data_IF_400668345809
#
_entry.id   IF_400668345809
#
_cell.length_a   1.000
_cell.length_b   1.000
_cell.length_c   1.000
_cell.angle_alpha   90.00
_cell.angle_beta   90.00
_cell.angle_gamma   90.00
#
_symmetry.space_group_name_H-M   'P 1'
#
loop_
_entity.id
_entity.type
_entity.pdbx_description
1 polymer ?
#
# COMPACT_ATOMS: atom_id res chain seq x y z
N UNK A 1 7.75 12.73 4.96
CA UNK A 1 6.30 12.09 3.89
C UNK A 1 5.44 12.54 4.76
N UNK A 2 4.13 13.91 4.55
CA UNK A 2 3.19 14.15 5.08
C UNK A 2 2.22 12.64 5.61
N UNK A 3 2.05 12.93 6.75
CA UNK A 3 1.01 11.84 7.09
C UNK A 3 -0.46 11.83 6.99
N UNK A 4 -1.01 10.90 5.89
CA UNK A 4 -2.25 11.44 5.34
C UNK A 4 -3.49 10.90 6.49
N UNK A 5 -2.77 10.48 8.35
CA UNK A 5 -3.81 10.35 8.82
C UNK A 5 -4.50 9.36 8.65
N UNK A 6 -4.67 8.74 7.91
CA UNK A 6 -5.86 7.53 7.47
C UNK A 6 -5.30 6.17 8.25
N UNK A 7 -6.94 5.60 9.03
CA UNK A 7 -6.83 4.45 9.57
C UNK A 7 -6.67 3.14 8.22
N UNK A 8 -6.14 1.93 8.92
CA UNK A 8 -6.56 1.03 8.01
C UNK A 8 -7.54 0.99 7.40
N UNK A 9 -8.71 1.18 7.67
CA UNK A 9 -9.67 1.33 7.19
C UNK A 9 -10.16 2.10 5.87
N UNK A 10 -9.49 3.45 6.21
CA UNK A 10 -9.74 4.10 5.28
C UNK A 10 -8.97 3.70 3.89
N UNK A 11 -7.45 3.60 4.65
CA UNK A 11 -6.66 2.64 3.05
C UNK A 11 -7.32 1.55 2.64
N UNK A 12 -7.57 0.68 3.41
CA UNK A 12 -8.55 -0.29 2.24
C UNK A 12 -9.62 0.20 1.86
N UNK A 13 -10.82 1.23 2.21
CA UNK A 13 -11.54 1.62 1.46
C UNK A 13 -11.15 2.45 -0.20
N UNK A 14 -9.65 3.26 0.38
CA UNK A 14 -9.02 3.78 -0.56
C UNK A 14 -8.37 2.19 -1.94
N UNK A 15 -7.80 1.70 -1.29
CA UNK A 15 -7.39 0.49 -2.06
C UNK A 15 -8.07 -0.87 -2.91
N UNK A 16 -9.81 -0.40 -2.48
CA UNK A 16 -10.78 -1.54 -2.54
C UNK A 16 -10.39 -2.59 -2.48
N UNK A 17 -9.39 -3.15 -0.95
CA UNK A 17 -9.19 -4.36 -0.43
C UNK A 17 -10.18 -4.95 0.94
N UNK A 18 -9.99 -5.77 1.72
CA UNK A 18 -10.52 -5.87 2.96
C UNK A 18 -9.56 -5.19 4.22
N UNK A 19 -10.03 -4.96 5.08
CA UNK A 19 -9.42 -3.85 6.15
C UNK A 19 -8.36 -4.88 6.75
N UNK A 20 -8.54 -6.46 7.08
CA UNK A 20 -7.33 -7.62 6.96
C UNK A 20 -6.00 -7.50 6.20
N UNK A 21 -6.81 -7.06 4.88
CA UNK A 21 -5.36 -7.38 3.74
C UNK A 21 -4.80 -5.81 3.51
N UNK A 22 -5.37 -4.56 3.95
CA UNK A 22 -4.56 -3.79 4.14
C UNK A 22 -3.51 -3.08 4.99
N UNK A 23 -4.27 -4.03 6.44
CA UNK A 23 -3.14 -4.11 7.99
C UNK A 23 -2.39 -4.86 7.26
N UNK A 24 -2.61 -6.07 6.76
CA UNK A 24 -1.29 -7.43 6.51
C UNK A 24 -0.32 -6.15 5.12
N UNK A 25 -0.61 -5.75 4.93
CA UNK A 25 0.50 -5.15 4.09
C UNK A 25 1.17 -3.72 4.43
N UNK A 26 0.29 -2.85 5.28
CA UNK A 26 0.75 -2.39 5.84
C UNK A 26 1.85 -2.59 7.37
N UNK A 27 1.31 -3.75 7.76
CA UNK A 27 2.46 -4.28 8.65
C UNK A 27 3.92 -5.42 8.16
N UNK A 28 4.08 -4.99 6.76
CA UNK A 28 4.82 -5.31 5.88
C UNK A 28 4.86 -7.77 6.22
N UNK A 29 3.91 -8.03 6.66
CA UNK A 29 3.58 -9.21 6.26
C UNK A 29 3.35 -9.70 5.09
N UNK A 30 3.25 -9.65 4.55
CA UNK A 30 3.09 -10.18 3.07
C UNK A 30 3.86 -8.80 1.87
N UNK A 31 4.71 -9.87 1.29
CA UNK A 31 5.31 -8.83 0.13
C UNK A 31 4.08 -8.79 -0.57
N UNK A 32 4.03 -7.34 -0.98
CA UNK A 32 3.09 -6.71 -1.79
C UNK A 32 3.01 -6.85 -3.71
N UNK A 33 2.06 -7.92 -3.73
CA UNK A 33 1.64 -8.69 -4.75
C UNK A 33 0.86 -7.60 -6.10
N UNK A 34 1.10 -7.92 -7.31
CA UNK A 34 0.16 -7.60 -8.06
C UNK A 34 -1.34 -6.34 -7.66
N UNK A 35 -2.17 -7.08 -6.99
CA UNK A 35 -2.96 -6.68 -5.88
C UNK A 35 -2.86 -5.28 -5.18
N UNK A 36 -1.77 -5.58 -4.26
CA UNK A 36 -1.51 -4.38 -3.64
C UNK A 36 -1.04 -3.16 -4.21
N UNK A 37 0.13 -4.05 -5.46
CA UNK A 37 0.61 -2.90 -6.01
C UNK A 37 -0.54 -1.40 -6.60
N UNK A 38 -1.74 -1.92 -7.28
CA UNK A 38 -2.76 -2.14 -7.65
C UNK A 38 -3.63 -1.02 -7.12
N UNK A 39 -3.81 -1.85 -5.54
CA UNK A 39 -4.40 -0.75 -4.87
C UNK A 39 -3.72 0.25 -4.38
N UNK A 40 -2.65 0.48 -3.93
CA UNK A 40 -1.65 1.83 -3.71
C UNK A 40 -1.92 2.54 -4.83
N UNK A 41 -1.91 2.09 -5.91
CA UNK A 41 -1.73 3.37 -6.41
C UNK A 41 -3.06 3.65 -7.11
N UNK A 42 -4.54 2.90 -6.54
CA UNK A 42 -5.57 3.54 -6.82
C UNK A 42 -5.86 4.43 -5.47
N UNK A 43 -5.23 3.98 -4.46
CA UNK A 43 -5.46 5.14 -3.20
C UNK A 43 -4.80 6.17 -3.10
N UNK A 44 -3.52 6.57 -3.71
CA UNK A 44 -3.23 7.64 -4.08
C UNK A 44 -2.53 8.02 -5.56
N UNK A 45 -3.55 8.09 -6.43
CA UNK A 45 -3.65 8.74 -7.72
C UNK A 45 -2.50 9.71 -8.30
N UNK A 46 -2.49 10.29 -7.01
CA UNK A 46 -1.68 11.86 -7.37
C UNK A 46 -0.45 11.32 -7.05
N UNK A 47 0.07 10.62 -6.58
CA UNK A 47 1.43 10.22 -6.05
C UNK A 47 1.88 9.32 -7.03
N UNK A 48 3.30 9.70 -7.11
CA UNK A 48 4.23 8.93 -8.19
C UNK A 48 4.41 7.44 -7.66
N UNK A 49 4.67 6.48 -8.49
CA UNK A 49 4.52 5.12 -7.72
C UNK A 49 5.76 5.22 -7.17
N UNK A 50 7.10 5.84 -7.44
CA UNK A 50 8.62 5.57 -6.77
C UNK A 50 8.23 6.33 -5.17
N UNK A 51 7.33 6.92 -5.05
CA UNK A 51 7.17 7.11 -3.34
C UNK A 51 6.55 6.45 -2.87
N UNK A 52 5.47 5.44 -3.49
CA UNK A 52 4.49 4.40 -3.29
C UNK A 52 5.95 2.80 -2.87
N UNK A 53 6.24 3.03 -3.61
CA UNK A 53 7.49 1.81 -3.68
C UNK A 53 8.83 1.80 -3.20
N UNK A 54 9.54 1.34 -2.48
CA UNK A 54 11.00 0.99 -2.54
C UNK A 54 11.41 -0.16 -3.27
N UNK A 55 12.02 -0.07 -4.16
CA UNK A 55 12.88 -0.91 -4.91
C UNK A 55 13.31 -1.60 -3.79
N UNK A 56 13.59 -2.56 -2.95
CA UNK A 56 14.34 -3.54 -2.38
C UNK A 56 15.43 -4.49 -3.56
N UNK A 57 16.63 -4.21 -3.70
CA UNK A 57 17.58 -4.55 -4.45
C UNK A 57 17.93 -6.20 -3.61
N UNK A 58 17.51 -6.13 -2.53
CA UNK A 58 17.98 -7.33 -1.90
C UNK A 58 17.79 -9.05 -2.45
N UNK A 59 18.46 -9.16 -3.22
CA UNK A 59 18.87 -10.81 -3.17
C UNK A 59 18.64 -11.47 -1.72
N UNK A 60 17.84 -12.44 -1.39
CA UNK A 60 17.35 -12.91 -0.63
C UNK A 60 17.78 -14.48 -1.04
#
# INVERSE_FOLDING_TARGET
>A
MQSLGWSGSDLARHMGVSVTEANRLLRGARKGGKKAIGGFLKAFPNEKWEHLFVLSNSKQ
#
